data_IF_742331947382
#
_entry.id   IF_742331947382
#
_cell.length_a   1.000
_cell.length_b   1.000
_cell.length_c   1.000
_cell.angle_alpha   90.00
_cell.angle_beta   90.00
_cell.angle_gamma   90.00
#
_symmetry.space_group_name_H-M   'P 1'
#
loop_
_entity.id
_entity.type
_entity.pdbx_description
1 polymer ?
#
# COMPACT_ATOMS: atom_id res chain seq x y z
N UNK A 1 1.10 53.00 -30.19
CA UNK A 1 2.49 53.46 -29.74
C UNK A 1 1.85 51.66 -29.04
N UNK A 2 2.49 50.38 -29.24
CA UNK A 2 2.11 49.28 -28.63
C UNK A 2 3.49 48.70 -27.95
N UNK A 3 3.40 48.86 -27.02
CA UNK A 3 4.37 48.34 -25.79
C UNK A 3 5.24 46.86 -26.45
N UNK A 4 6.46 46.67 -26.44
CA UNK A 4 7.08 45.98 -26.81
C UNK A 4 6.41 44.77 -25.72
N UNK A 5 5.77 43.35 -25.78
CA UNK A 5 6.07 41.85 -25.28
C UNK A 5 7.61 41.77 -25.01
N UNK A 6 8.06 41.54 -23.83
CA UNK A 6 8.98 41.19 -23.18
C UNK A 6 9.26 39.76 -23.46
N UNK A 7 10.12 39.08 -24.30
CA UNK A 7 10.23 37.74 -24.75
C UNK A 7 11.08 37.47 -23.53
N UNK A 8 10.60 37.34 -22.30
CA UNK A 8 11.07 36.58 -21.17
C UNK A 8 11.62 35.09 -21.45
N UNK A 9 12.25 34.09 -21.79
CA UNK A 9 12.46 32.47 -21.78
C UNK A 9 10.75 32.11 -21.10
N UNK A 10 10.24 31.40 -21.52
CA UNK A 10 9.15 30.74 -21.32
C UNK A 10 9.33 29.93 -20.62
N UNK A 11 9.71 29.51 -19.26
CA UNK A 11 9.82 28.76 -18.39
C UNK A 11 8.10 27.99 -18.93
N UNK A 12 8.35 26.81 -18.94
CA UNK A 12 7.54 25.95 -19.57
C UNK A 12 6.76 25.59 -18.38
N UNK A 13 5.58 26.16 -18.38
CA UNK A 13 4.33 26.12 -17.21
C UNK A 13 3.98 24.84 -16.17
N UNK A 14 3.98 24.68 -15.18
CA UNK A 14 3.94 23.14 -14.61
C UNK A 14 2.86 22.48 -15.04
N UNK A 15 2.03 23.28 -15.94
CA UNK A 15 1.12 21.83 -16.76
C UNK A 15 1.54 22.00 -18.09
N UNK A 16 2.37 22.07 -18.87
CA UNK A 16 2.66 21.71 -20.05
C UNK A 16 4.05 20.82 -19.43
N UNK A 17 4.48 20.81 -18.00
CA UNK A 17 5.74 19.75 -17.70
C UNK A 17 5.05 18.26 -17.32
N UNK A 18 3.79 19.02 -16.59
CA UNK A 18 3.31 17.47 -15.88
C UNK A 18 2.53 16.53 -17.22
N UNK A 19 2.04 17.25 -18.46
CA UNK A 19 1.70 16.78 -19.88
C UNK A 19 2.45 16.17 -20.57
N UNK A 20 4.07 16.50 -20.39
CA UNK A 20 5.17 16.18 -21.31
C UNK A 20 5.76 14.88 -20.41
N UNK A 21 5.99 14.84 -19.11
CA UNK A 21 6.65 13.75 -18.65
C UNK A 21 5.15 12.86 -18.89
N UNK A 22 4.17 12.81 -18.77
CA UNK A 22 2.86 11.98 -18.71
C UNK A 22 3.00 11.28 -19.98
N UNK A 23 2.95 12.09 -20.90
CA UNK A 23 2.99 11.38 -22.61
C UNK A 23 4.02 10.52 -22.80
N UNK A 24 5.54 11.23 -21.98
CA UNK A 24 6.30 10.16 -22.21
C UNK A 24 6.39 8.70 -21.19
N UNK A 25 6.11 8.96 -20.09
CA UNK A 25 5.80 7.58 -19.89
C UNK A 25 5.01 6.71 -20.60
N UNK A 26 3.69 7.56 -21.05
CA UNK A 26 2.43 6.38 -21.55
C UNK A 26 3.35 6.10 -23.25
N UNK A 27 4.34 6.56 -23.77
CA UNK A 27 4.82 6.28 -25.09
C UNK A 27 6.41 5.62 -24.45
N UNK A 28 6.63 4.84 -23.64
CA UNK A 28 7.47 3.93 -22.88
C UNK A 28 8.80 4.68 -22.63
N UNK A 29 8.63 5.67 -22.19
CA UNK A 29 9.77 6.46 -21.24
C UNK A 29 10.04 6.47 -19.48
N UNK A 30 10.16 7.01 -18.80
CA UNK A 30 10.28 7.18 -17.35
C UNK A 30 10.86 8.57 -17.22
N UNK A 31 9.90 8.29 -16.25
CA UNK A 31 10.40 9.50 -15.02
C UNK A 31 11.56 9.84 -14.37
N UNK A 32 12.21 10.97 -14.27
CA UNK A 32 13.02 10.87 -13.59
C UNK A 32 13.54 11.21 -11.82
N UNK A 33 14.01 11.07 -11.25
CA UNK A 33 14.08 11.56 -9.94
C UNK A 33 14.04 12.95 -9.44
N UNK A 34 14.27 13.61 -10.21
CA UNK A 34 14.46 14.81 -10.12
C UNK A 34 13.18 15.82 -10.29
N UNK A 35 12.50 15.18 -11.62
CA UNK A 35 11.33 15.57 -11.82
C UNK A 35 10.37 14.98 -11.26
N UNK A 36 10.42 13.79 -10.59
CA UNK A 36 9.46 13.29 -9.21
C UNK A 36 9.30 14.09 -8.33
N UNK A 37 10.65 14.58 -8.01
CA UNK A 37 10.58 15.77 -6.75
C UNK A 37 9.84 17.14 -7.33
N UNK A 38 10.20 17.24 -8.21
CA UNK A 38 9.24 18.85 -8.40
C UNK A 38 7.86 18.42 -8.78
N UNK A 39 7.23 17.09 -9.30
CA UNK A 39 6.27 16.83 -9.19
C UNK A 39 5.32 16.73 -7.71
N UNK A 40 6.48 16.41 -6.71
CA UNK A 40 5.43 16.44 -5.45
C UNK A 40 5.30 17.84 -4.89
N UNK A 41 6.14 18.58 -5.01
CA UNK A 41 6.03 19.95 -4.68
C UNK A 41 4.95 20.97 -5.91
N UNK A 42 4.19 19.74 -6.73
CA UNK A 42 3.61 21.11 -7.43
C UNK A 42 2.15 21.52 -6.63
N UNK A 43 1.83 22.71 -7.15
CA UNK A 43 1.07 23.82 -6.49
C UNK A 43 -0.43 22.92 -6.16
N UNK A 44 -1.17 23.23 -5.19
CA UNK A 44 -2.37 23.13 -4.69
C UNK A 44 -3.54 23.81 -6.01
N UNK A 45 -3.63 24.28 -6.75
CA UNK A 45 -3.77 24.87 -8.00
C UNK A 45 -3.56 24.16 -8.79
N UNK A 46 -2.36 23.40 -9.16
CA UNK A 46 -2.28 22.62 -9.93
C UNK A 46 -2.09 21.01 -9.82
N UNK A 47 -2.73 20.74 -8.81
CA UNK A 47 -3.10 19.38 -7.96
C UNK A 47 -3.44 18.23 -8.69
N UNK A 48 -4.67 18.85 -9.21
CA UNK A 48 -5.66 18.49 -10.20
C UNK A 48 -5.27 18.40 -11.49
N UNK A 49 -4.47 18.61 -11.92
CA UNK A 49 -4.36 18.70 -13.85
C UNK A 49 -2.91 17.14 -13.20
N UNK A 50 -2.00 16.98 -11.88
CA UNK A 50 -1.21 15.84 -11.62
C UNK A 50 -1.83 14.70 -11.65
N UNK A 51 -3.59 14.58 -10.84
CA UNK A 51 -4.33 13.66 -10.65
C UNK A 51 -5.16 12.89 -11.57
N UNK A 52 -5.21 14.08 -12.88
CA UNK A 52 -5.93 14.02 -14.09
C UNK A 52 -4.70 12.76 -14.99
N UNK A 53 -3.54 13.70 -14.66
CA UNK A 53 -2.71 12.92 -16.04
C UNK A 53 -2.20 11.40 -15.28
N UNK A 54 -1.75 11.07 -13.68
CA UNK A 54 -1.77 10.35 -13.03
C UNK A 54 -2.63 8.81 -13.30
N UNK A 55 -4.24 9.20 -13.13
CA UNK A 55 -5.57 8.68 -14.06
C UNK A 55 -5.23 8.16 -15.71
N UNK A 56 -4.71 9.15 -16.25
CA UNK A 56 -4.77 8.75 -17.67
C UNK A 56 -3.32 7.70 -17.89
N UNK A 57 -2.09 8.04 -17.18
CA UNK A 57 -1.11 6.62 -16.89
C UNK A 57 -1.86 5.69 -16.52
N UNK A 58 -2.50 5.71 -15.27
CA UNK A 58 -3.30 4.33 -14.83
C UNK A 58 -4.42 3.90 -15.72
N UNK A 59 -4.90 4.02 -16.98
CA UNK A 59 -5.66 4.12 -17.58
C UNK A 59 -4.98 2.93 -18.56
N UNK A 60 -3.71 3.73 -19.12
CA UNK A 60 -2.79 3.64 -20.17
C UNK A 60 -2.39 2.28 -19.81
N UNK A 61 -2.07 1.40 -18.05
CA UNK A 61 -0.87 0.53 -18.39
C UNK A 61 -1.81 -0.57 -17.20
N UNK A 62 -3.08 -0.26 -16.75
CA UNK A 62 -3.93 -1.16 -15.95
C UNK A 62 -5.36 -1.11 -15.91
N UNK A 63 -5.78 -0.22 -17.60
CA UNK A 63 -7.05 -0.07 -17.76
C UNK A 63 -8.27 0.30 -16.70
N UNK A 64 -9.48 0.06 -16.40
CA UNK A 64 -10.24 0.64 -15.30
C UNK A 64 -10.70 -0.12 -14.61
N UNK A 65 -9.81 -1.20 -14.08
CA UNK A 65 -10.09 -2.82 -13.06
C UNK A 65 -9.97 -1.88 -11.81
N UNK A 66 -10.08 -2.09 -10.97
CA UNK A 66 -9.85 -2.15 -9.21
C UNK A 66 -9.77 -3.16 -8.18
N UNK A 67 -8.56 -3.28 -7.85
CA UNK A 67 -8.12 -4.65 -7.53
C UNK A 67 -8.69 -4.66 -5.77
N UNK A 68 -9.40 -5.57 -5.25
CA UNK A 68 -10.00 -5.71 -4.20
C UNK A 68 -9.73 -6.55 -2.83
N UNK A 69 -8.91 -6.10 -1.89
CA UNK A 69 -8.31 -7.23 -1.25
C UNK A 69 -8.72 -6.98 0.32
N UNK A 70 -8.95 -7.95 1.47
CA UNK A 70 -9.01 -8.30 2.47
C UNK A 70 -8.01 -8.56 3.19
N UNK A 71 -8.07 -8.34 5.12
CA UNK A 71 -7.19 -8.84 5.59
C UNK A 71 -8.13 -9.30 6.98
N UNK A 72 -7.09 -10.28 7.16
CA UNK A 72 -7.57 -10.44 8.85
C UNK A 72 -6.13 -10.39 10.05
N UNK A 73 -6.32 -9.93 10.90
CA UNK A 73 -5.59 -10.06 11.71
C UNK A 73 -5.23 -11.12 12.67
N UNK A 74 -5.28 -12.10 11.87
CA UNK A 74 -4.88 -13.36 13.19
C UNK A 74 -4.17 -13.72 13.78
N UNK A 75 -3.13 -13.42 14.45
CA UNK A 75 -2.53 -12.63 15.71
C UNK A 75 -2.25 -11.39 16.41
N UNK A 76 -2.39 -10.98 17.17
CA UNK A 76 -2.71 -9.23 17.77
C UNK A 76 -2.09 -9.33 18.57
N UNK A 77 -0.93 -8.13 19.04
CA UNK A 77 -0.08 -7.69 20.21
C UNK A 77 1.22 -8.37 19.98
N UNK A 78 1.47 -7.83 21.43
CA UNK A 78 3.23 -8.39 22.37
C UNK A 78 4.00 -8.84 20.76
N UNK A 79 4.16 -7.73 19.60
CA UNK A 79 5.22 -7.81 18.79
C UNK A 79 6.42 -7.61 19.51
N UNK A 80 7.89 -7.82 19.52
CA UNK A 80 8.83 -7.26 19.67
C UNK A 80 9.67 -6.62 19.02
N UNK A 81 8.88 -6.24 18.34
CA UNK A 81 9.31 -4.83 17.56
C UNK A 81 9.11 -3.64 17.88
N UNK A 82 10.14 -2.42 17.79
CA UNK A 82 10.14 -0.94 18.15
C UNK A 82 9.16 0.10 17.16
N UNK A 83 8.92 -0.82 16.17
CA UNK A 83 8.11 0.40 14.97
C UNK A 83 6.97 1.14 15.91
N UNK A 84 7.53 2.98 15.72
CA UNK A 84 7.18 4.03 16.34
C UNK A 84 5.52 4.43 15.77
N UNK A 85 4.78 3.92 14.79
CA UNK A 85 4.24 3.93 14.64
C UNK A 85 2.69 2.53 14.85
N UNK A 86 3.51 1.42 15.51
CA UNK A 86 2.69 0.19 15.27
C UNK A 86 1.95 0.45 16.98
N UNK A 87 0.41 -0.07 17.06
CA UNK A 87 -0.08 0.10 18.26
C UNK A 87 0.01 -1.67 18.48
N UNK A 88 0.83 -2.56 18.34
CA UNK A 88 1.06 -3.97 18.11
C UNK A 88 2.23 -4.18 18.83
N UNK A 89 2.94 -3.17 18.60
CA UNK A 89 4.72 -3.50 19.44
C UNK A 89 4.31 -3.44 21.06
N UNK A 90 5.14 -4.40 21.63
CA UNK A 90 5.54 -4.63 22.81
C UNK A 90 5.96 -3.64 23.63
N UNK A 91 6.09 -2.36 22.53
CA UNK A 91 7.12 -1.39 23.52
C UNK A 91 6.55 -0.22 23.94
N UNK A 92 4.82 -0.17 23.63
CA UNK A 92 4.14 0.78 23.34
C UNK A 92 2.94 0.46 24.06
N UNK A 93 2.11 1.50 25.00
CA UNK A 93 1.08 1.10 25.75
C UNK A 93 0.08 1.53 25.16
N UNK A 94 -0.51 1.14 23.64
CA UNK A 94 -1.95 1.68 23.28
C UNK A 94 -3.01 0.70 23.76
N UNK A 95 -3.26 0.18 24.41
CA UNK A 95 -4.63 -1.01 24.94
C UNK A 95 -5.30 -1.60 23.65
N UNK A 96 -3.94 -1.80 22.66
CA UNK A 96 -4.27 -3.05 21.53
C UNK A 96 -5.36 -4.22 21.90
N UNK A 97 -6.55 -5.00 21.52
CA UNK A 97 -6.84 -6.01 22.45
C UNK A 97 -5.94 -7.06 21.75
N UNK A 98 -5.01 -7.86 22.85
CA UNK A 98 -3.96 -9.05 22.21
C UNK A 98 -4.79 -9.94 22.31
N UNK A 99 -4.27 -11.02 21.49
CA UNK A 99 -4.96 -12.05 21.62
C UNK A 99 -3.75 -13.42 20.74
N UNK A 100 -3.62 -14.55 20.96
CA UNK A 100 -3.32 -15.65 20.11
C UNK A 100 -3.07 -15.74 18.95
N UNK A 101 -2.91 -16.32 18.12
CA UNK A 101 -3.36 -17.30 16.59
C UNK A 101 -4.96 -17.32 16.64
N UNK A 102 -5.68 -16.94 15.90
CA UNK A 102 -7.01 -17.12 16.01
C UNK A 102 -7.19 -19.24 15.85
N UNK A 103 -8.18 -19.49 16.22
CA UNK A 103 -8.85 -20.78 15.60
C UNK A 103 -9.32 -20.37 13.87
N UNK A 104 -8.90 -21.65 13.14
CA UNK A 104 -9.30 -21.71 11.86
C UNK A 104 -10.77 -21.61 11.50
N UNK A 105 -11.89 -21.65 12.28
CA UNK A 105 -13.24 -21.22 11.69
C UNK A 105 -13.31 -20.11 11.99
N UNK A 106 -13.05 -19.17 12.51
CA UNK A 106 -12.63 -17.44 12.63
C UNK A 106 -12.52 -16.88 11.77
N UNK A 107 -10.76 -17.68 10.97
CA UNK A 107 -10.16 -17.11 10.06
C UNK A 107 -11.06 -17.21 8.62
N UNK A 108 -11.99 -18.42 8.43
CA UNK A 108 -12.82 -19.19 7.60
C UNK A 108 -13.37 -17.90 7.34
N UNK A 109 -14.51 -17.65 8.32
CA UNK A 109 -15.69 -16.83 8.48
C UNK A 109 -15.89 -15.66 7.88
N UNK A 110 -14.12 -14.65 8.51
CA UNK A 110 -13.17 -13.73 7.99
C UNK A 110 -12.93 -13.51 6.62
N UNK A 111 -12.62 -15.14 6.28
CA UNK A 111 -12.25 -14.92 4.83
C UNK A 111 -13.35 -14.73 3.61
N UNK A 112 -14.87 -15.64 4.33
CA UNK A 112 -16.44 -15.88 3.73
C UNK A 112 -16.86 -14.37 3.44
N UNK A 113 -17.04 -13.72 4.40
CA UNK A 113 -17.29 -12.65 4.57
C UNK A 113 -16.52 -11.72 4.19
N UNK A 114 -15.30 -11.30 3.44
CA UNK A 114 -14.44 -10.79 2.79
C UNK A 114 -14.55 -11.26 1.15
N UNK A 115 -15.18 -12.19 0.74
CA UNK A 115 -15.76 -12.62 -0.81
C UNK A 115 -16.62 -12.00 -0.64
N UNK A 116 -18.13 -12.40 0.19
CA UNK A 116 -19.06 -11.54 -0.07
C UNK A 116 -18.93 -9.61 0.07
N UNK A 117 -17.96 -9.41 0.40
CA UNK A 117 -17.63 -7.70 0.34
C UNK A 117 -17.19 -7.64 -0.61
N UNK A 118 -17.17 -8.65 -1.90
CA UNK A 118 -16.32 -8.62 -3.26
C UNK A 118 -15.34 -8.40 -2.98
N UNK A 119 -13.78 -8.76 -2.12
CA UNK A 119 -12.79 -9.09 -2.12
C UNK A 119 -11.98 -10.19 -3.08
N UNK A 120 -11.38 -9.90 -4.21
CA UNK A 120 -10.85 -11.14 -4.82
C UNK A 120 -9.80 -12.09 -4.00
N UNK A 121 -8.93 -11.39 -3.18
CA UNK A 121 -8.13 -11.65 -2.45
C UNK A 121 -7.77 -11.51 -1.08
N UNK A 122 -7.49 -12.42 -0.14
CA UNK A 122 -7.65 -12.36 1.43
C UNK A 122 -6.11 -12.86 1.86
N UNK A 123 -5.85 -11.65 2.78
CA UNK A 123 -4.17 -11.95 3.58
C UNK A 123 -4.74 -12.13 5.12
N UNK A 124 -3.52 -13.25 5.70
CA UNK A 124 -3.54 -13.97 6.61
C UNK A 124 -2.26 -12.43 7.31
N UNK A 125 -2.59 -11.96 8.35
CA UNK A 125 -1.67 -11.25 8.49
C UNK A 125 -1.17 -11.37 10.48
N UNK A 126 -0.10 -11.59 10.84
CA UNK A 126 -0.01 -11.99 12.21
C UNK A 126 0.94 -10.91 12.62
N UNK A 127 0.88 -10.51 14.12
CA UNK A 127 1.71 -9.75 15.13
C UNK A 127 2.97 -10.41 14.92
N UNK A 128 4.14 -9.74 15.00
CA UNK A 128 5.71 -10.39 15.92
C UNK A 128 6.48 -10.21 14.22
N UNK A 129 8.05 -10.13 14.80
CA UNK A 129 9.08 -10.26 14.46
C UNK A 129 8.97 -10.98 12.97
N UNK A 130 8.37 -12.72 13.13
CA UNK A 130 8.93 -14.06 12.34
C UNK A 130 7.24 -14.71 13.28
N UNK A 131 6.73 -15.87 12.05
CA UNK A 131 5.87 -17.09 12.60
C UNK A 131 7.51 -18.42 12.80
N UNK A 132 8.18 -18.28 13.90
CA UNK A 132 9.00 -19.52 13.88
C UNK A 132 8.37 -20.76 14.72
N UNK A 133 7.24 -20.57 15.25
CA UNK A 133 6.96 -21.90 15.70
C UNK A 133 6.21 -22.68 14.91
N UNK A 134 6.76 -24.18 14.69
CA UNK A 134 6.14 -24.91 13.20
C UNK A 134 5.46 -25.04 13.53
N UNK A 135 4.10 -25.11 14.46
CA UNK A 135 2.61 -25.68 14.73
C UNK A 135 2.07 -24.97 14.44
N UNK A 136 2.20 -23.63 14.76
CA UNK A 136 1.50 -22.07 13.80
C UNK A 136 2.14 -22.01 12.91
N UNK A 137 3.14 -22.31 12.23
CA UNK A 137 3.08 -22.22 10.62
C UNK A 137 2.39 -23.40 9.70
N UNK A 138 2.70 -23.99 10.35
CA UNK A 138 1.52 -25.38 9.62
C UNK A 138 0.22 -25.39 9.66
N UNK A 139 -0.50 -24.47 10.76
CA UNK A 139 -1.94 -24.40 11.11
C UNK A 139 -2.10 -22.93 9.75
N UNK A 140 -1.03 -22.29 9.64
CA UNK A 140 -1.31 -20.98 8.73
C UNK A 140 -1.21 -21.63 7.59
N UNK A 141 -0.67 -22.77 6.57
CA UNK A 141 -0.63 -23.30 5.52
C UNK A 141 -1.76 -24.03 5.66
N UNK A 142 -2.14 -24.80 6.04
CA UNK A 142 -3.31 -25.43 6.55
C UNK A 142 -4.81 -24.45 5.93
N UNK A 143 -4.69 -23.77 7.17
CA UNK A 143 -5.87 -22.40 6.45
C UNK A 143 -5.89 -21.95 5.40
N UNK A 144 -4.81 -21.54 4.94
CA UNK A 144 -4.54 -21.11 3.91
C UNK A 144 -4.83 -21.78 2.23
N UNK A 145 -4.76 -23.02 2.71
CA UNK A 145 -5.12 -24.11 1.65
C UNK A 145 -6.56 -24.29 1.58
N UNK A 146 -7.54 -24.35 2.97
CA UNK A 146 -8.92 -24.14 2.73
C UNK A 146 -9.36 -22.96 2.42
N UNK A 147 -9.06 -21.44 2.55
CA UNK A 147 -9.37 -20.17 1.99
C UNK A 147 -9.55 -20.46 0.37
N UNK A 148 -8.15 -20.69 -0.18
CA UNK A 148 -8.50 -20.86 -1.45
C UNK A 148 -8.87 -22.21 -2.33
N UNK A 149 -8.77 -23.19 -1.53
CA UNK A 149 -10.21 -24.26 -2.24
C UNK A 149 -11.32 -24.23 -2.08
N UNK A 150 -12.05 -23.77 -0.67
CA UNK A 150 -13.25 -24.00 -0.05
C UNK A 150 -13.74 -22.42 -0.63
N UNK A 151 -13.35 -21.59 -0.40
CA UNK A 151 -13.71 -20.34 -0.28
C UNK A 151 -13.70 -19.94 -2.01
N UNK A 152 -12.43 -20.26 -2.66
CA UNK A 152 -11.75 -19.69 -4.16
C UNK A 152 -10.86 -18.01 -4.35
N UNK A 153 -10.80 -17.63 -2.83
CA UNK A 153 -10.34 -16.10 -2.72
C UNK A 153 -8.69 -16.89 -3.27
N UNK A 154 -7.71 -15.71 -3.82
CA UNK A 154 -6.80 -15.29 -4.07
C UNK A 154 -6.21 -15.41 -2.86
N UNK A 155 -4.83 -16.07 -2.18
CA UNK A 155 -4.41 -16.10 -0.94
C UNK A 155 -3.46 -15.29 -0.53
N UNK A 156 -2.85 -14.10 0.58
CA UNK A 156 -1.70 -13.96 0.67
C UNK A 156 -1.35 -14.09 2.12
N UNK A 157 -0.63 -13.56 2.32
CA UNK A 157 -0.20 -13.42 4.10
C UNK A 157 0.97 -12.36 4.21
N UNK A 158 1.42 -11.98 5.58
CA UNK A 158 2.19 -11.65 6.15
C UNK A 158 2.57 -12.02 7.57
N UNK A 159 3.08 -12.63 7.54
CA UNK A 159 4.07 -13.31 8.86
C UNK A 159 5.19 -12.72 9.30
N UNK A 160 5.52 -11.76 8.85
CA UNK A 160 6.78 -10.88 9.56
C UNK A 160 8.11 -11.68 8.64
N UNK A 161 9.57 -11.27 9.23
CA UNK A 161 10.43 -11.61 8.41
C UNK A 161 10.04 -13.33 7.95
N UNK A 162 10.57 -13.36 6.83
CA UNK A 162 10.58 -14.82 5.85
C UNK A 162 11.85 -14.97 5.52
N UNK A 163 11.89 -16.54 5.57
CA UNK A 163 12.96 -17.45 5.31
C UNK A 163 12.21 -17.72 4.00
N UNK A 164 13.83 -18.36 3.04
CA UNK A 164 13.13 -18.95 1.93
C UNK A 164 12.61 -20.41 2.01
N UNK A 165 12.97 -21.42 3.06
CA UNK A 165 11.86 -22.30 3.49
C UNK A 165 10.86 -22.26 3.23
N UNK A 166 10.35 -21.24 4.14
CA UNK A 166 9.22 -20.93 4.70
C UNK A 166 8.33 -20.32 3.36
N UNK A 167 9.05 -19.47 2.48
CA UNK A 167 8.55 -19.16 1.09
C UNK A 167 7.99 -20.37 0.40
N UNK A 168 9.12 -21.05 0.23
CA UNK A 168 8.46 -22.20 -1.06
C UNK A 168 7.27 -23.10 -0.02
N UNK A 169 7.43 -22.97 1.28
CA UNK A 169 5.68 -24.08 1.37
C UNK A 169 5.09 -22.89 1.21
N UNK A 170 4.47 -21.15 1.49
CA UNK A 170 3.64 -20.51 1.52
C UNK A 170 3.28 -20.76 -0.44
N UNK A 171 4.47 -20.68 -1.20
CA UNK A 171 4.40 -21.37 -2.67
C UNK A 171 3.78 -22.42 -3.04
N UNK A 172 4.04 -23.25 -2.42
CA UNK A 172 3.52 -24.67 -2.56
C UNK A 172 1.64 -24.80 -2.44
N UNK A 173 1.58 -24.32 -1.19
CA UNK A 173 0.03 -23.78 -0.97
C UNK A 173 -0.72 -22.90 -1.60
N UNK A 174 -0.19 -22.07 -2.96
CA UNK A 174 -0.35 -21.35 -3.75
C UNK A 174 -0.91 -19.71 -3.48
N UNK A 175 0.23 -19.31 -2.56
CA UNK A 175 0.22 -18.01 -2.00
C UNK A 175 0.85 -17.19 -3.07
N UNK A 176 0.13 -16.50 -4.11
CA UNK A 176 0.39 -15.19 -5.06
C UNK A 176 0.96 -14.31 -4.54
N UNK A 177 0.97 -13.72 -3.17
CA UNK A 177 1.41 -12.24 -2.67
C UNK A 177 1.75 -12.89 -1.48
N UNK A 178 3.45 -12.37 -0.83
CA UNK A 178 3.92 -12.04 0.12
C UNK A 178 3.63 -10.35 0.90
N UNK A 179 3.10 -10.25 1.44
CA UNK A 179 3.35 -8.82 2.33
C UNK A 179 4.19 -8.29 3.59
N UNK A 180 4.93 -7.50 2.57
CA UNK A 180 6.27 -7.10 3.96
C UNK A 180 6.78 -5.23 3.19
N UNK A 181 5.93 -4.59 4.37
CA UNK A 181 6.27 -3.03 3.94
C UNK A 181 7.45 -2.83 3.93
N UNK A 182 8.38 -1.92 3.40
CA UNK A 182 9.53 -1.23 3.53
C UNK A 182 9.19 -0.49 4.53
N UNK A 183 8.04 0.33 4.86
CA UNK A 183 7.53 1.35 6.29
C UNK A 183 7.77 2.64 5.33
N UNK A 184 8.66 3.20 5.29
CA UNK A 184 9.07 4.73 4.94
C UNK A 184 10.70 4.33 3.46
N UNK A 185 11.01 5.39 3.18
CA UNK A 185 12.64 5.60 2.68
C UNK A 185 13.40 4.83 3.55
N UNK A 186 14.56 4.45 2.96
CA UNK A 186 15.56 3.67 3.42
C UNK A 186 16.52 4.43 4.12
N UNK A 187 16.68 5.99 4.19
CA UNK A 187 17.40 7.28 4.64
C UNK A 187 16.49 7.58 5.56
N UNK A 188 15.42 7.15 6.37
CA UNK A 188 14.40 7.43 6.95
C UNK A 188 14.26 6.33 7.85
N UNK A 189 14.21 4.90 7.47
CA UNK A 189 14.15 3.89 7.93
C UNK A 189 14.46 3.87 9.36
N UNK A 190 16.08 4.47 9.80
CA UNK A 190 16.58 4.04 11.32
C UNK A 190 15.62 5.02 11.80
N UNK A 191 15.25 6.00 11.72
CA UNK A 191 14.62 6.70 12.43
C UNK A 191 12.92 6.32 13.19
N UNK A 192 12.46 5.33 12.50
CA UNK A 192 11.18 4.38 12.45
C UNK A 192 11.44 3.16 13.32
N UNK A 193 12.35 2.29 13.38
CA UNK A 193 12.34 0.91 14.08
C UNK A 193 14.04 0.83 14.02
N UNK A 194 14.52 0.08 15.18
CA UNK A 194 15.51 -0.16 15.76
C UNK A 194 15.87 -1.51 15.54
N UNK A 195 14.91 -2.54 15.96
CA UNK A 195 14.97 -3.64 16.17
C UNK A 195 14.88 -4.58 15.06
N UNK A 196 14.68 -4.15 13.73
CA UNK A 196 15.42 -5.22 12.70
C UNK A 196 15.70 -4.02 11.76
N UNK A 197 16.48 -4.33 10.85
CA UNK A 197 16.85 -3.15 9.80
C UNK A 197 16.16 -2.90 8.89
N UNK A 198 16.04 -2.44 7.66
CA UNK A 198 16.35 -1.97 6.22
C UNK A 198 16.51 -3.80 5.58
N UNK A 199 17.70 -3.98 5.90
CA UNK A 199 17.87 -5.25 4.87
C UNK A 199 17.45 -6.30 5.58
N UNK A 200 17.01 -6.35 6.65
CA UNK A 200 16.15 -7.67 7.06
C UNK A 200 14.61 -7.48 6.36
N UNK A 201 14.23 -6.24 5.78
CA UNK A 201 13.10 -6.27 5.06
C UNK A 201 13.66 -7.26 3.81
N UNK A 202 14.62 -6.37 2.63
CA UNK A 202 14.97 -6.71 1.73
C UNK A 202 15.01 -8.14 1.81
N UNK A 203 15.69 -8.50 2.74
CA UNK A 203 16.17 -10.00 2.93
C UNK A 203 14.59 -10.78 2.49
N UNK A 204 13.62 -10.20 3.13
CA UNK A 204 12.23 -11.05 2.99
C UNK A 204 11.38 -10.91 1.63
N UNK A 205 11.56 -9.85 0.91
CA UNK A 205 11.44 -9.42 -0.01
C UNK A 205 12.00 -10.43 -1.63
N UNK A 206 13.08 -10.28 -1.46
CA UNK A 206 13.96 -11.47 -1.95
C UNK A 206 13.68 -12.73 -1.50
N UNK A 207 13.69 -13.15 -0.84
CA UNK A 207 13.53 -14.40 -0.17
C UNK A 207 11.60 -14.99 -1.08
N UNK A 208 10.55 -14.20 -0.55
CA UNK A 208 9.50 -14.15 -1.38
C UNK A 208 9.74 -14.52 -3.04
N UNK A 209 10.73 -13.36 -3.82
CA UNK A 209 10.71 -13.60 -4.87
C UNK A 209 11.11 -14.61 -5.52
N UNK A 210 12.65 -14.74 -4.70
CA UNK A 210 13.15 -16.31 -5.66
C UNK A 210 12.19 -17.52 -4.94
N UNK A 211 11.64 -17.54 -4.26
CA UNK A 211 10.41 -18.45 -4.30
C UNK A 211 9.21 -18.28 -4.99
N UNK A 212 9.62 -17.79 -5.76
CA UNK A 212 8.23 -17.29 -7.46
C UNK A 212 7.28 -16.93 -6.61
N UNK A 213 7.24 -15.98 -5.53
CA UNK A 213 5.85 -15.35 -4.84
C UNK A 213 6.18 -13.80 -5.35
N UNK A 214 4.90 -13.35 -5.43
CA UNK A 214 5.12 -12.04 -5.92
C UNK A 214 5.42 -11.25 -4.43
N UNK A 215 6.22 -10.03 -4.69
CA UNK A 215 6.04 -9.15 -3.10
C UNK A 215 4.77 -8.29 -3.12
N UNK A 216 4.80 -7.85 -1.93
CA UNK A 216 3.63 -6.41 -2.13
C UNK A 216 4.02 -5.85 -1.14
N UNK A 217 4.53 -4.76 -0.85
CA UNK A 217 5.23 -3.80 -0.71
C UNK A 217 5.11 -2.40 -0.59
N UNK A 218 4.88 -1.85 0.29
CA UNK A 218 4.79 -0.66 0.21
C UNK A 218 5.34 0.41 1.68
N UNK A 219 4.57 1.66 1.96
CA UNK A 219 4.92 2.50 3.32
C UNK A 219 3.63 2.95 4.00
N UNK A 220 4.00 3.80 4.66
CA UNK A 220 3.04 4.72 5.61
C UNK A 220 3.17 6.09 5.08
N UNK A 221 2.69 7.00 4.69
CA UNK A 221 2.79 8.23 4.74
C UNK A 221 2.40 8.86 6.27
N UNK A 222 3.24 9.87 6.82
CA UNK A 222 2.93 10.83 7.81
C UNK A 222 4.00 10.75 8.77
N UNK A 223 4.85 9.37 8.50
CA UNK A 223 6.00 8.87 9.81
C UNK A 223 6.97 10.32 10.18
N UNK A 224 6.52 11.52 9.48
CA UNK A 224 8.01 12.45 9.51
C UNK A 224 9.06 12.36 8.59
N UNK A 225 8.67 11.71 7.49
CA UNK A 225 9.27 11.78 6.27
C UNK A 225 9.03 13.08 5.38
N UNK A 226 10.06 13.39 4.93
CA UNK A 226 10.49 14.86 3.70
C UNK A 226 9.23 13.72 2.12
N UNK A 227 9.06 15.12 1.74
CA UNK A 227 8.62 14.94 0.60
C UNK A 227 9.15 14.23 -0.62
N UNK A 228 10.92 14.72 -0.57
CA UNK A 228 11.76 14.10 -0.92
C UNK A 228 11.93 12.41 -0.96
N UNK A 229 11.77 12.23 0.41
CA UNK A 229 12.01 10.86 1.35
C UNK A 229 10.48 9.65 0.20
N UNK A 230 9.61 10.28 0.51
CA UNK A 230 8.36 9.56 -0.33
C UNK A 230 8.17 9.60 -1.70
N UNK A 231 9.63 9.89 -2.76
CA UNK A 231 9.98 9.80 -4.15
C UNK A 231 10.87 8.77 -3.92
N UNK A 232 11.87 8.88 -2.84
CA UNK A 232 12.90 7.98 -2.57
C UNK A 232 12.24 6.64 -2.63
N UNK A 233 11.32 6.87 -1.81
CA UNK A 233 10.96 5.30 -1.24
C UNK A 233 9.85 4.61 -2.56
N UNK A 234 9.21 5.48 -3.45
CA UNK A 234 9.01 4.77 -4.80
C UNK A 234 9.79 4.66 -5.38
N UNK A 235 10.74 5.11 -5.52
CA UNK A 235 11.78 4.72 -6.81
C UNK A 235 12.48 3.74 -5.95
N UNK A 236 12.83 3.46 -4.41
CA UNK A 236 13.27 2.35 -4.17
C UNK A 236 12.19 0.71 -4.37
N UNK A 237 11.17 1.18 -4.21
CA UNK A 237 9.61 0.32 -5.00
C UNK A 237 10.24 -0.45 -6.52
N UNK A 238 10.34 0.61 -6.66
CA UNK A 238 10.73 0.52 -8.56
C UNK A 238 12.39 -0.36 -8.49
N UNK A 239 13.75 -0.29 -7.83
CA UNK A 239 14.11 -0.67 -8.03
C UNK A 239 14.07 -2.38 -7.36
N UNK A 240 13.12 -2.73 -6.73
CA UNK A 240 12.65 -4.04 -5.49
C UNK A 240 12.04 -4.74 -6.72
N UNK A 241 11.66 -4.60 -7.47
CA UNK A 241 10.41 -4.47 -8.84
C UNK A 241 8.89 -5.15 -7.90
N UNK A 242 8.69 -4.12 -7.71
CA UNK A 242 7.60 -4.57 -6.67
C UNK A 242 6.16 -3.76 -7.59
N UNK A 243 5.45 -5.33 -7.79
CA UNK A 243 4.13 -5.40 -8.90
C UNK A 243 3.27 -4.50 -7.94
N UNK A 244 2.94 -4.83 -6.63
CA UNK A 244 1.68 -4.27 -5.60
C UNK A 244 1.87 -3.60 -4.68
N UNK A 245 1.72 -2.11 -4.50
CA UNK A 245 2.15 -1.17 -3.57
C UNK A 245 1.01 -1.04 -2.44
N UNK A 246 0.50 -1.15 -1.62
CA UNK A 246 -0.01 -0.76 -0.80
C UNK A 246 0.41 1.07 0.09
N UNK A 247 -0.34 1.48 -0.27
CA UNK A 247 0.26 3.01 0.77
C UNK A 247 -1.27 3.08 1.84
N UNK A 248 -0.29 3.04 2.76
CA UNK A 248 -1.33 3.12 4.37
C UNK A 248 -0.85 5.13 4.60
N UNK A 249 -1.88 5.58 5.77
CA UNK A 249 -1.49 6.82 6.00
C UNK A 249 -1.81 6.78 7.31
N UNK A 250 -0.57 7.58 8.19
CA UNK A 250 -0.74 7.25 9.62
C UNK A 250 -2.05 7.83 9.82
N UNK A 251 -2.52 6.71 10.49
CA UNK A 251 -3.81 6.76 12.09
C UNK A 251 -2.61 7.02 13.20
N UNK A 252 -2.29 8.46 13.89
CA UNK A 252 -1.92 8.32 15.42
C UNK A 252 -2.47 7.31 16.20
N UNK A 253 -2.16 6.89 16.83
CA UNK A 253 -2.33 6.03 18.06
C UNK A 253 -1.69 6.08 19.22
N UNK A 254 -2.90 6.62 20.00
CA UNK A 254 -2.40 6.93 21.57
C UNK A 254 -1.59 5.66 22.21
N UNK A 255 -0.17 6.38 23.18
CA UNK A 255 0.44 5.45 23.56
C UNK A 255 1.79 4.85 22.66
N UNK A 256 1.83 5.27 21.52
CA UNK A 256 2.62 5.09 20.67
C UNK A 256 3.55 6.58 20.72
N UNK A 257 4.83 5.99 20.23
CA UNK A 257 5.58 7.67 19.42
C UNK A 257 5.50 8.54 18.98
N UNK A 258 4.11 8.34 18.19
CA UNK A 258 3.36 8.94 16.99
C UNK A 258 2.32 9.50 17.24
N UNK A 259 1.51 9.57 18.54
CA UNK A 259 0.06 9.91 18.74
C UNK A 259 0.35 11.65 18.63
N UNK A 260 1.02 12.23 18.44
CA UNK A 260 1.16 13.77 18.33
C UNK A 260 0.91 14.12 17.54
N UNK A 261 1.37 13.46 16.18
CA UNK A 261 1.87 13.74 14.80
C UNK A 261 0.28 14.37 14.22
N UNK A 262 0.68 15.20 13.65
CA UNK A 262 -0.34 15.96 12.81
C UNK A 262 -0.98 15.02 11.02
N UNK A 263 -1.98 14.81 11.55
CA UNK A 263 -2.66 14.57 10.05
C UNK A 263 -2.24 15.34 8.58
N UNK A 264 -1.94 14.66 7.81
CA UNK A 264 -1.71 15.04 6.49
C UNK A 264 -2.88 15.94 5.86
N UNK A 265 -2.44 16.59 5.03
CA UNK A 265 -3.77 17.14 3.75
C UNK A 265 -3.78 16.92 3.06
N UNK A 266 -5.29 15.99 2.76
CA UNK A 266 -5.63 15.45 1.73
C UNK A 266 -5.19 15.59 0.31
N UNK A 267 -5.14 16.53 0.10
CA UNK A 267 -4.23 17.32 -1.36
C UNK A 267 -2.89 16.58 -1.20
N UNK A 268 -1.59 16.85 -0.04
CA UNK A 268 -0.61 16.61 -0.27
C UNK A 268 -0.50 14.83 0.01
N UNK A 269 -1.63 13.94 0.44
CA UNK A 269 -1.80 12.63 0.39
C UNK A 269 -2.17 12.22 -1.34
N UNK A 270 -2.62 12.79 -1.64
CA UNK A 270 -3.08 12.48 -3.16
C UNK A 270 -2.31 12.68 -4.15
N UNK A 271 -1.70 14.14 -3.79
CA UNK A 271 -0.16 14.42 -4.78
C UNK A 271 0.78 13.41 -4.72
N UNK A 272 1.01 12.87 -3.76
CA UNK A 272 1.70 11.96 -3.02
C UNK A 272 1.43 10.19 -3.82
N UNK A 273 0.35 10.08 -3.93
CA UNK A 273 -0.63 8.69 -4.94
C UNK A 273 -0.09 9.03 -6.50
N UNK A 274 -0.06 10.38 -6.65
CA UNK A 274 -0.26 10.58 -8.53
C UNK A 274 1.47 10.25 -8.76
N UNK A 275 1.91 10.97 -8.21
CA UNK A 275 3.48 10.74 -8.05
C UNK A 275 3.93 9.29 -7.94
N UNK A 276 3.58 8.55 -7.16
CA UNK A 276 3.48 7.21 -7.39
C UNK A 276 3.11 6.20 -8.44
N UNK A 277 2.23 6.71 -9.27
CA UNK A 277 2.17 6.47 -10.56
C UNK A 277 2.61 6.65 -11.16
N UNK A 278 3.31 8.11 -11.27
CA UNK A 278 4.07 8.51 -12.61
C UNK A 278 5.93 8.30 -12.63
N UNK A 279 5.96 7.51 -10.99
CA UNK A 279 7.33 6.23 -11.07
C UNK A 279 6.94 5.02 -11.71
N UNK A 280 5.53 4.58 -11.18
CA UNK A 280 5.27 2.87 -10.78
C UNK A 280 4.05 3.09 -12.05
N UNK A 281 4.30 2.98 -13.06
CA UNK A 281 3.15 2.68 -14.00
C UNK A 281 2.22 1.67 -14.57
N UNK A 282 2.98 0.54 -13.94
CA UNK A 282 2.39 -0.94 -14.55
C UNK A 282 2.19 -1.53 -13.19
N UNK A 283 2.17 -0.83 -11.87
CA UNK A 283 2.32 -1.21 -10.45
C UNK A 283 0.50 -1.06 -10.16
N UNK A 284 0.15 -2.03 -9.15
CA UNK A 284 -1.17 -2.19 -8.89
C UNK A 284 -1.01 -1.33 -7.14
N UNK A 285 -1.05 -0.20 -7.18
CA UNK A 285 -1.17 0.73 -6.44
C UNK A 285 -2.62 0.69 -5.60
N UNK A 286 -2.29 0.73 -4.51
CA UNK A 286 -3.56 0.68 -3.27
C UNK A 286 -4.01 1.76 -2.36
N UNK A 287 -4.89 2.11 -1.72
CA UNK A 287 -4.60 3.37 -0.59
C UNK A 287 -5.77 1.83 0.16
N UNK A 288 -4.60 1.88 1.77
CA UNK A 288 -4.78 0.74 2.41
C UNK A 288 -5.50 1.39 3.93
N UNK A 289 -4.61 1.40 5.08
CA UNK A 289 -5.14 1.68 6.41
C UNK A 289 -5.18 3.14 6.43
N UNK A 290 -5.94 3.81 7.34
CA UNK A 290 -5.76 5.53 7.36
C UNK A 290 -6.39 6.21 6.42
N UNK A 291 -7.12 5.80 5.03
CA UNK A 291 -7.73 6.51 4.31
C UNK A 291 -8.70 7.50 4.41
N UNK A 292 -10.01 6.69 5.14
CA UNK A 292 -10.97 7.02 5.95
C UNK A 292 -10.80 8.38 6.58
N UNK A 293 -9.87 8.49 7.54
CA UNK A 293 -9.19 9.51 8.72
C UNK A 293 -8.93 10.54 7.66
N UNK A 294 -7.96 10.34 7.18
CA UNK A 294 -7.30 11.07 6.29
C UNK A 294 -7.46 11.75 4.96
N UNK A 295 -8.53 11.06 3.94
CA UNK A 295 -8.72 11.68 2.67
C UNK A 295 -10.46 12.03 3.15
N UNK A 296 -10.67 11.33 4.01
CA UNK A 296 -12.35 11.54 4.00
C UNK A 296 -13.25 11.86 2.88
N UNK A 297 -13.85 12.78 2.45
CA UNK A 297 -14.09 12.92 1.38
C UNK A 297 -13.79 12.81 -0.22
N UNK A 298 -12.70 12.65 0.54
CA UNK A 298 -11.75 12.79 -1.11
C UNK A 298 -11.22 11.21 -1.24
N UNK A 299 -11.77 10.45 -1.14
CA UNK A 299 -11.21 9.07 -1.35
C UNK A 299 -11.39 8.52 -2.66
N UNK A 300 -12.52 8.90 -3.17
CA UNK A 300 -12.67 8.99 -4.85
C UNK A 300 -11.59 9.66 -5.95
N UNK A 301 -10.76 10.85 -5.00
CA UNK A 301 -9.53 11.23 -5.98
C UNK A 301 -8.45 10.33 -6.07
N UNK A 302 -8.34 9.73 -5.16
CA UNK A 302 -7.91 8.62 -5.16
C UNK A 302 -7.53 7.47 -6.37
N UNK A 303 -8.86 7.11 -6.19
CA UNK A 303 -8.48 6.14 -7.52
C UNK A 303 -8.80 6.74 -9.14
N UNK A 304 -9.25 7.97 -9.30
CA UNK A 304 -9.10 9.09 -10.17
C UNK A 304 -8.25 10.06 -9.88
N UNK A 305 -7.14 9.89 -9.39
CA UNK A 305 -5.78 10.20 -9.06
C UNK A 305 -4.45 9.41 -9.22
N UNK A 306 -4.76 8.08 -9.82
CA UNK A 306 -3.91 7.43 -10.45
C UNK A 306 -3.71 5.75 -9.45
N UNK A 307 -4.96 5.53 -8.91
CA UNK A 307 -4.98 4.26 -7.74
C UNK A 307 -6.02 3.08 -8.29
N UNK A 308 -4.89 2.27 -8.74
CA UNK A 308 -6.11 0.75 -9.17
C UNK A 308 -5.98 -0.18 -8.23
N UNK A 309 -6.49 0.19 -6.63
CA UNK A 309 -6.90 -0.92 -5.80
C UNK A 309 -7.37 0.06 -4.38
N UNK A 310 -8.08 -0.91 -3.48
CA UNK A 310 -8.46 -0.23 -2.28
C UNK A 310 -8.54 -1.68 -1.36
N UNK A 311 -8.76 -1.81 -0.48
CA UNK A 311 -8.49 -2.20 1.14
C UNK A 311 -9.77 -2.46 1.34
N UNK A 312 -10.85 -3.26 1.76
CA UNK A 312 -12.24 -3.02 1.88
C UNK A 312 -11.89 -3.77 3.57
N UNK A 313 -13.72 -3.67 4.54
CA UNK A 313 -13.15 -4.14 5.69
C UNK A 313 -12.24 -3.21 6.41
N UNK A 314 -12.64 -4.05 7.89
CA UNK A 314 -11.00 -3.14 8.87
C UNK A 314 -9.75 -3.75 8.95
N UNK A 315 -9.19 -2.76 9.10
CA UNK A 315 -7.95 -3.16 9.20
C UNK A 315 -7.47 -3.96 10.08
N UNK A 316 -5.69 -3.83 10.71
CA UNK A 316 -5.54 -4.48 11.65
C UNK A 316 -6.01 -4.18 13.31
N UNK A 317 -5.88 -2.79 13.55
CA UNK A 317 -6.29 -2.54 14.50
C UNK A 317 -7.43 -1.18 14.71
N UNK A 318 -7.84 -1.20 13.36
CA UNK A 318 -9.06 0.15 13.67
C UNK A 318 -9.88 0.04 12.46
N UNK A 319 -11.33 -0.09 12.70
CA UNK A 319 -11.91 -0.01 11.56
C UNK A 319 -11.81 0.68 10.12
N UNK A 320 -12.70 -0.43 9.14
CA UNK A 320 -12.50 0.42 7.89
C UNK A 320 -14.07 1.46 7.53
N UNK A 321 -14.42 1.67 6.38
CA UNK A 321 -15.08 1.82 5.87
C UNK A 321 -16.02 0.72 5.11
N UNK A 322 -17.51 0.99 5.36
CA UNK A 322 -18.54 0.30 4.62
C UNK A 322 -17.61 -0.29 3.66
N UNK A 323 -17.74 -1.85 3.70
CA UNK A 323 -17.48 -2.51 2.02
C UNK A 323 -18.46 -1.84 0.71
N UNK A 324 -19.81 -2.04 1.12
CA UNK A 324 -20.66 -1.46 0.46
C UNK A 324 -20.70 -0.04 0.01
N UNK A 325 -20.10 1.14 0.77
CA UNK A 325 -20.00 2.19 0.25
C UNK A 325 -18.79 2.13 -0.67
N UNK A 326 -17.71 1.40 -0.52
CA UNK A 326 -16.52 1.28 -1.62
C UNK A 326 -17.08 0.65 -2.31
N UNK A 327 -17.64 -0.25 -2.70
CA UNK A 327 -18.28 -0.82 -3.70
C UNK A 327 -19.10 0.31 -4.57
N UNK A 328 -20.08 0.84 -3.84
CA UNK A 328 -20.24 1.98 -4.93
C UNK A 328 -19.58 3.28 -5.02
N UNK A 329 -19.11 3.37 -4.68
CA UNK A 329 -17.79 4.47 -5.26
C UNK A 329 -16.95 4.08 -6.16
N UNK A 330 -16.56 2.67 -6.25
CA UNK A 330 -16.14 2.22 -7.52
C UNK A 330 -17.25 2.49 -8.82
N UNK A 331 -18.44 1.66 -8.14
CA UNK A 331 -19.72 1.82 -9.22
C UNK A 331 -19.64 3.15 -10.19
N UNK A 332 -20.02 4.35 -8.81
CA UNK A 332 -19.93 5.71 -9.38
C UNK A 332 -19.18 6.58 -10.29
N UNK A 333 -17.62 6.11 -10.02
CA UNK A 333 -16.67 6.07 -10.44
C UNK A 333 -16.44 5.41 -12.25
N UNK A 334 -17.43 5.12 -12.41
CA UNK A 334 -17.48 4.08 -13.70
C UNK A 334 -16.18 2.96 -14.06
N UNK A 335 -15.50 2.61 -12.66
CA UNK A 335 -14.63 1.55 -12.55
C UNK A 335 -15.10 -0.05 -12.58
N UNK A 336 -14.54 -0.36 -13.00
CA UNK A 336 -14.51 -2.26 -12.76
C UNK A 336 -14.35 -3.04 -11.86
N UNK A 337 -14.57 -4.13 -10.93
CA UNK A 337 -13.86 -4.93 -10.19
C UNK A 337 -12.92 -5.85 -10.75
N UNK A 338 -12.08 -6.26 -10.64
CA UNK A 338 -11.16 -7.06 -10.98
C UNK A 338 -12.16 -8.49 -10.41
N UNK A 339 -12.24 -9.57 -11.51
CA UNK A 339 -12.51 -10.72 -11.22
C UNK A 339 -11.52 -11.69 -10.84
N UNK A 340 -11.54 -12.61 -10.19
CA UNK A 340 -10.26 -13.59 -9.69
C UNK A 340 -10.42 -14.40 -10.77
N UNK A 341 -8.70 -14.41 -11.16
CA UNK A 341 -8.51 -15.41 -12.00
C UNK A 341 -8.86 -16.63 -11.88
N UNK A 342 -9.61 -17.46 -11.80
CA UNK A 342 -10.00 -19.09 -11.71
C UNK A 342 -9.38 -19.77 -12.11
#
# INVERSE_FOLDING_TARGET
MALPIDQQPSQVGTYEKILTIANRIMNGGEITKEEAIELIHTSDDDTMILLAMADKIRQHFNDNSVDVCAIVNARSGKCPENCKFCAQSAHHNTGVQEYPFMDEESILQAARKAKEAGAIRFSIVTSGRNTNNPDEFDQIIHVLGRIKNEIGLEICCSLGLLTYEQALKLKEVGVTRYHSNIETAPSHFPDICTTHSYEDKMFTIDNAQKAGIRACSGGILGLNETLEQRVEMAFELKRLHIDSVPLNILNPVKGTPFESNEALRPLDILRTFAVFRFILPNALIRTAGGREVNLRDLQAYALKGGLNGIMVGGYLTTGGRSPQDDLQMIQDLELTRNTAQV
#
